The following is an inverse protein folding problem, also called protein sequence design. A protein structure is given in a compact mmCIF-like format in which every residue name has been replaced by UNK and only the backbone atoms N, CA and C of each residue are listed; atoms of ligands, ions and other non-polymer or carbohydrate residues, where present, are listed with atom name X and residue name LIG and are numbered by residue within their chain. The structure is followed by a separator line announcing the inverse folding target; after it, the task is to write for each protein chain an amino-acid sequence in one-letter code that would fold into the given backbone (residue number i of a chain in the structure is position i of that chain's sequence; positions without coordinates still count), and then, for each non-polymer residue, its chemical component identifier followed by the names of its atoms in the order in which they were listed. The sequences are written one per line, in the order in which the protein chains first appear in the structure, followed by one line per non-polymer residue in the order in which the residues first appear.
data_IF_674891961006
#
_entry.id   IF_674891961006
#
_cell.length_a   1.000
_cell.length_b   1.000
_cell.length_c   1.000
_cell.angle_alpha   90.00
_cell.angle_beta   90.00
_cell.angle_gamma   90.00
#
_symmetry.space_group_name_H-M   'P 1'
#
loop_
_entity.id
_entity.type
_entity.pdbx_description
1 polymer ?
#
# COMPACT_ATOMS: atom_id res chain seq x y z
N UNK A 1 15.46 -8.22 16.48
CA UNK A 1 15.28 -8.25 15.72
C UNK A 1 14.67 -8.27 14.22
N UNK A 2 13.71 -7.26 14.50
CA UNK A 2 11.95 -7.59 14.40
C UNK A 2 11.23 -6.72 13.52
N UNK A 3 11.38 -5.67 13.55
CA UNK A 3 10.85 -4.78 13.20
C UNK A 3 11.14 -4.48 10.99
N UNK A 4 12.32 -4.49 11.24
CA UNK A 4 12.90 -3.82 9.66
C UNK A 4 12.75 -5.29 8.83
N UNK A 5 12.98 -6.50 9.28
CA UNK A 5 12.37 -7.19 8.11
C UNK A 5 10.72 -7.56 7.88
N UNK A 6 9.92 -7.17 8.78
CA UNK A 6 8.50 -7.18 8.36
C UNK A 6 8.11 -6.16 7.64
N UNK A 7 8.59 -4.68 7.60
CA UNK A 7 8.51 -3.69 7.06
C UNK A 7 8.89 -4.04 5.38
N UNK A 8 10.01 -4.72 5.35
CA UNK A 8 10.73 -5.10 3.73
C UNK A 8 9.47 -5.86 3.12
N UNK A 9 8.91 -6.89 3.93
CA UNK A 9 8.04 -7.87 3.29
C UNK A 9 6.92 -7.89 3.21
N UNK A 10 6.28 -6.42 3.60
CA UNK A 10 5.01 -5.98 3.60
C UNK A 10 5.42 -5.02 2.75
N UNK A 11 6.09 -4.12 2.16
CA UNK A 11 6.22 -3.18 1.31
C UNK A 11 6.53 -3.87 -0.05
N UNK A 12 6.88 -4.73 -0.25
CA UNK A 12 7.16 -6.01 -1.16
C UNK A 12 5.27 -6.91 -1.48
N UNK A 13 4.83 -6.92 -0.77
CA UNK A 13 3.42 -7.52 -0.67
C UNK A 13 2.48 -6.53 -1.29
N UNK A 14 2.85 -5.48 -0.89
CA UNK A 14 1.51 -4.34 -1.47
C UNK A 14 1.76 -3.65 -2.48
N UNK A 15 3.50 -3.97 -2.79
CA UNK A 15 3.39 -3.72 -4.27
C UNK A 15 3.65 -4.31 -5.29
N UNK A 16 3.61 -5.92 -5.06
CA UNK A 16 3.25 -7.02 -5.91
C UNK A 16 1.52 -7.33 -6.05
N UNK A 17 0.81 -6.03 -4.96
CA UNK A 17 -0.84 -6.31 -4.93
C UNK A 17 -1.30 -5.41 -6.10
N UNK A 18 -0.43 -4.13 -5.81
CA UNK A 18 -0.75 -3.61 -7.04
C UNK A 18 -0.19 -3.29 -8.06
N UNK A 19 0.71 -4.12 -8.37
CA UNK A 19 1.43 -4.10 -9.86
C UNK A 19 0.68 -5.90 -10.30
N UNK A 20 -0.33 -6.83 -9.55
CA UNK A 20 -0.83 -7.65 -10.15
C UNK A 20 -2.28 -7.15 -10.34
N UNK A 21 -3.00 -6.00 -9.31
CA UNK A 21 -4.52 -5.89 -9.31
C UNK A 21 -4.23 -4.48 -10.03
N UNK A 22 -3.65 -3.77 -10.29
CA UNK A 22 -3.59 -2.20 -11.46
C UNK A 22 -2.90 -2.57 -12.55
N UNK A 23 -2.15 -3.60 -12.43
CA UNK A 23 -1.06 -3.24 -13.73
C UNK A 23 -0.03 -2.59 -13.78
N UNK A 24 0.23 -1.88 -13.18
CA UNK A 24 1.59 -0.58 -12.26
C UNK A 24 3.19 -1.65 -12.53
N UNK A 25 3.51 -0.89 -12.74
CA UNK A 25 5.42 -1.21 -12.62
C UNK A 25 6.03 -1.10 -10.98
N UNK A 26 6.11 -2.22 -10.56
CA UNK A 26 7.03 -2.22 -9.30
C UNK A 26 8.06 -1.80 -9.39
N UNK A 27 9.04 -1.57 -10.11
CA UNK A 27 10.33 -0.21 -10.18
C UNK A 27 9.39 1.13 -10.09
N UNK A 28 8.69 1.51 -10.85
CA UNK A 28 8.13 2.66 -10.75
C UNK A 28 7.39 2.98 -9.28
N UNK A 29 6.81 2.24 -8.91
CA UNK A 29 6.30 1.81 -7.07
C UNK A 29 7.41 2.24 -6.05
N UNK A 30 8.46 1.50 -6.50
CA UNK A 30 9.54 1.84 -5.32
C UNK A 30 10.22 2.65 -5.75
N UNK A 31 10.23 3.76 -6.81
CA UNK A 31 11.24 4.55 -7.04
C UNK A 31 10.76 5.88 -5.98
N UNK A 32 9.77 5.57 -5.09
CA UNK A 32 9.37 6.89 -4.33
C UNK A 32 8.59 8.19 -5.14
N UNK A 33 7.85 7.67 -6.09
CA UNK A 33 7.21 8.37 -6.41
C UNK A 33 5.94 8.32 -5.69
N UNK A 34 5.03 9.53 -5.73
CA UNK A 34 3.81 9.31 -4.98
C UNK A 34 2.59 8.66 -6.05
N UNK A 35 2.06 8.53 -5.41
CA UNK A 35 0.46 7.35 -5.98
C UNK A 35 -0.48 8.79 -7.04
N UNK A 36 -0.39 9.76 -6.76
CA UNK A 36 -0.84 10.62 -8.34
C UNK A 36 0.25 11.14 -9.10
N UNK A 37 1.15 10.59 -8.64
CA UNK A 37 2.76 10.62 -10.39
C UNK A 37 2.54 9.53 -10.57
N UNK A 38 1.94 8.44 -10.05
CA UNK A 38 1.94 7.41 -10.60
C UNK A 38 0.09 6.70 -11.17
N UNK A 39 -0.37 7.88 -11.42
CA UNK A 39 -1.96 7.73 -11.43
C UNK A 39 -2.68 7.08 -10.85
N UNK A 40 -2.09 6.52 -9.84
CA UNK A 40 -2.93 6.35 -8.70
C UNK A 40 -3.89 7.02 -8.05
N UNK A 41 -5.13 7.22 -8.72
CA UNK A 41 -6.36 7.70 -8.18
C UNK A 41 -6.83 6.89 -6.89
N UNK A 42 -7.73 7.76 -6.08
CA UNK A 42 -8.72 7.76 -4.99
C UNK A 42 -9.16 6.46 -4.93
N UNK A 43 -9.47 6.25 -6.28
CA UNK A 43 -10.73 5.44 -6.59
C UNK A 43 -9.74 3.94 -6.62
N UNK A 44 -8.83 4.03 -7.31
CA UNK A 44 -7.66 2.66 -6.73
C UNK A 44 -7.21 2.65 -5.50
N UNK A 45 -6.91 3.76 -4.72
CA UNK A 45 -6.66 3.67 -3.56
C UNK A 45 -7.71 2.66 -2.68
N UNK A 46 -9.41 3.05 -2.89
CA UNK A 46 -10.43 2.54 -2.66
C UNK A 46 -10.16 0.90 -2.54
N UNK A 47 -10.45 0.58 -3.88
CA UNK A 47 -10.16 -0.66 -4.53
C UNK A 47 -9.11 -1.13 -4.03
N UNK A 48 -8.08 -0.83 -3.27
CA UNK A 48 -6.85 -1.40 -2.56
C UNK A 48 -6.80 -1.49 -1.13
N UNK A 49 -7.86 -0.51 -0.29
CA UNK A 49 -8.67 -0.92 0.90
C UNK A 49 -8.84 -2.10 1.05
N UNK A 50 -10.06 -2.15 -0.24
CA UNK A 50 -10.91 -3.45 0.03
C UNK A 50 -9.95 -4.92 0.13
N UNK A 51 -9.31 -4.84 -1.14
CA UNK A 51 -7.96 -5.87 -1.27
C UNK A 51 -7.60 -6.33 0.13
N UNK A 52 -6.91 -5.37 0.31
CA UNK A 52 -6.00 -5.47 1.92
C UNK A 52 -6.81 -5.49 3.06
N UNK A 53 -8.53 -5.67 2.98
CA UNK A 53 -9.00 -6.23 4.07
C UNK A 53 -9.33 -7.50 4.01
N UNK A 54 -9.11 -7.90 2.54
CA UNK A 54 -10.41 -9.48 1.98
C UNK A 54 -8.84 -10.44 2.26
N UNK A 55 -7.44 -10.02 1.42
CA UNK A 55 -6.45 -10.21 1.64
C UNK A 55 -5.53 -10.32 2.88
N UNK A 56 -5.47 -9.55 3.65
CA UNK A 56 -5.13 -9.17 4.63
C UNK A 56 -5.36 -9.01 6.11
N UNK A 57 -6.84 -8.84 6.09
CA UNK A 57 -7.83 -8.66 7.38
C UNK A 57 -7.54 -7.33 7.60
N UNK A 58 -6.99 -6.28 6.90
CA UNK A 58 -5.99 -5.01 7.41
C UNK A 58 -7.26 -4.03 6.98
N UNK A 59 -8.06 -3.36 7.96
CA UNK A 59 -9.30 -2.55 7.82
C UNK A 59 -8.92 -1.16 7.78
N UNK A 60 -8.61 -0.41 6.49
CA UNK A 60 -8.16 0.91 6.59
C UNK A 60 -9.89 1.46 6.35
N UNK A 61 -9.86 2.84 6.85
CA UNK A 61 -11.32 3.78 6.45
C UNK A 61 -10.95 4.44 5.50
N UNK A 62 -11.78 5.46 5.20
CA UNK A 62 -11.23 6.38 3.66
C UNK A 62 -11.07 7.40 4.36
N UNK A 63 -9.68 7.88 3.42
CA UNK A 63 -8.57 8.95 3.36
C UNK A 63 -7.32 8.83 4.33
N UNK A 64 -7.71 7.68 5.09
CA UNK A 64 -5.91 6.95 4.94
C UNK A 64 -5.30 6.30 4.37
N UNK A 65 -5.40 6.16 3.04
CA UNK A 65 -4.66 6.01 1.80
C UNK A 65 -5.28 7.76 1.48
N UNK A 66 -3.84 8.03 1.22
CA UNK A 66 -3.98 9.61 -0.28
C UNK A 66 -3.26 9.17 -1.63
N UNK A 67 -3.66 9.93 -2.47
CA UNK A 67 -3.00 10.06 -3.87
C UNK A 67 -1.40 10.78 -3.65
N UNK A 68 -1.35 11.40 -2.62
CA UNK A 68 -0.01 11.83 -2.39
C UNK A 68 1.13 11.34 -1.54
N UNK A 69 0.98 10.57 -0.93
CA UNK A 69 1.38 9.29 -0.24
C UNK A 69 2.11 8.58 -1.79
N UNK A 70 3.55 8.30 -0.52
CA UNK A 70 4.45 7.39 -1.41
C UNK A 70 4.06 5.69 -1.04
N UNK A 71 4.45 4.86 -1.50
CA UNK A 71 4.31 3.61 -1.51
C UNK A 71 5.20 3.62 0.25
N UNK A 72 5.62 3.72 0.74
CA UNK A 72 6.92 3.66 1.98
C UNK A 72 5.72 4.28 3.34
N UNK A 73 5.08 5.30 2.91
CA UNK A 73 3.90 6.01 4.34
C UNK A 73 2.98 5.16 3.73
N UNK A 74 2.35 4.75 2.86
CA UNK A 74 1.00 3.89 2.38
C UNK A 74 1.69 2.67 3.42
N UNK A 75 2.67 2.22 3.39
CA UNK A 75 2.95 1.07 4.18
C UNK A 75 3.23 1.09 5.64
N UNK A 76 3.78 2.56 5.97
CA UNK A 76 3.56 2.77 6.91
C UNK A 76 2.04 2.63 7.85
N UNK A 77 1.35 3.27 6.90
CA UNK A 77 -0.01 3.28 7.26
C UNK A 77 -0.76 2.03 7.64
N UNK A 78 -0.72 0.98 6.43
CA UNK A 78 -0.73 -0.44 6.40
C UNK A 78 -0.26 -1.24 7.76
N UNK A 79 0.84 -1.12 8.20
CA UNK A 79 1.98 -1.58 8.87
C UNK A 79 1.23 -1.26 10.55
N UNK A 80 1.00 0.22 10.84
CA UNK A 80 0.16 0.12 12.10
C UNK A 80 -0.92 0.10 11.78
N UNK A 81 -1.53 -0.47 11.36
CA UNK A 81 -2.95 -1.00 11.68
C UNK A 81 -2.87 -2.53 11.71
N UNK A 82 -1.88 -2.63 11.08
CA UNK A 82 -1.73 -4.46 11.07
C UNK A 82 -1.34 -4.90 12.56
N UNK A 83 -0.47 -4.00 13.19
CA UNK A 83 -0.02 -4.18 14.63
C UNK A 83 -1.41 -3.83 15.58
N UNK A 84 -2.55 -3.10 15.15
CA UNK A 84 -3.96 -3.03 15.81
C UNK A 84 -4.60 -3.71 15.83
N UNK A 85 -4.40 -5.13 14.84
CA UNK A 85 -5.26 -6.37 14.57
C UNK A 85 -5.07 -7.42 15.55
#
# INVERSE_FOLDING_TARGET
MTALSVEFSLKHKVSGLISEKFGLDEAELLSGATFDELDIDSLILVELSLILRKEMGIVLVEGELKSSFTLDEAVAVISAKADQA
#
